data_IF_575587720775
#
_entry.id   IF_575587720775
#
_cell.length_a   1.000
_cell.length_b   1.000
_cell.length_c   1.000
_cell.angle_alpha   90.00
_cell.angle_beta   90.00
_cell.angle_gamma   90.00
#
_symmetry.space_group_name_H-M   'P 1'
#
loop_
_entity.id
_entity.type
_entity.pdbx_description
1 polymer ?
#
# COMPACT_ATOMS: atom_id res chain seq x y z
N UNK A 1 -3.88 17.70 0.49
CA UNK A 1 -3.75 18.24 2.09
C UNK A 1 -5.10 18.63 2.82
N UNK A 2 -5.32 18.33 4.00
CA UNK A 2 -6.72 17.98 4.82
C UNK A 2 -7.22 19.42 4.82
N UNK A 3 -8.47 19.47 4.06
CA UNK A 3 -9.23 20.50 3.51
C UNK A 3 -9.55 21.85 4.93
N UNK A 4 -9.78 20.83 6.33
CA UNK A 4 -10.43 21.39 7.45
C UNK A 4 -10.22 21.24 9.12
N UNK A 5 -8.51 21.57 9.13
CA UNK A 5 -7.42 20.92 9.94
C UNK A 5 -7.49 21.79 11.24
N UNK A 6 -8.59 23.33 11.18
CA UNK A 6 -9.04 23.90 12.24
C UNK A 6 -10.23 22.83 13.64
N UNK A 7 -10.80 22.56 12.74
CA UNK A 7 -12.07 21.71 12.89
C UNK A 7 -12.22 20.42 13.15
N UNK A 8 -11.00 19.32 13.07
CA UNK A 8 -11.15 18.42 13.24
C UNK A 8 -9.68 17.67 14.52
N UNK A 9 -9.41 17.02 15.22
CA UNK A 9 -7.98 17.07 15.80
C UNK A 9 -7.42 15.76 14.79
N UNK A 10 -6.13 16.00 14.46
CA UNK A 10 -5.40 15.31 13.79
C UNK A 10 -4.31 14.92 14.76
N UNK A 11 -4.16 13.75 14.48
CA UNK A 11 -3.40 12.89 15.19
C UNK A 11 -2.55 12.05 13.90
N UNK A 12 -1.25 12.53 13.90
CA UNK A 12 -0.11 12.46 12.94
C UNK A 12 1.01 11.22 13.59
N UNK A 13 0.32 9.86 13.16
CA UNK A 13 1.53 8.94 13.84
C UNK A 13 2.33 8.59 12.92
N UNK A 14 3.94 8.55 13.52
CA UNK A 14 5.17 8.58 13.15
C UNK A 14 5.17 6.66 13.59
N UNK A 15 5.30 6.18 12.72
CA UNK A 15 5.56 4.41 12.89
C UNK A 15 7.28 4.51 13.12
N UNK A 16 7.66 4.11 14.48
CA UNK A 16 8.52 3.47 14.73
C UNK A 16 9.50 2.54 14.53
N UNK A 17 9.00 1.79 13.96
CA UNK A 17 9.73 0.22 13.33
C UNK A 17 10.09 0.70 11.57
N UNK A 18 11.38 0.33 11.35
CA UNK A 18 11.52 0.77 10.04
C UNK A 18 10.80 -0.94 9.09
N UNK A 19 10.41 -1.64 9.61
CA UNK A 19 9.58 -2.80 8.73
C UNK A 19 8.69 -2.24 8.48
N UNK A 20 7.77 -1.45 8.85
CA UNK A 20 6.93 -0.98 8.17
C UNK A 20 6.72 1.10 7.02
N UNK A 21 8.20 1.19 7.22
CA UNK A 21 8.31 2.17 6.67
C UNK A 21 8.91 1.80 5.42
N UNK A 22 7.75 1.28 4.27
CA UNK A 22 8.14 0.97 2.72
C UNK A 22 7.79 1.89 1.38
N UNK A 23 8.88 3.16 1.73
CA UNK A 23 8.27 3.32 0.39
C UNK A 23 8.48 3.44 -1.24
N UNK A 24 9.14 2.29 -0.89
CA UNK A 24 9.35 0.98 -2.56
C UNK A 24 8.55 -0.11 -2.32
N UNK A 25 7.39 -0.07 -1.47
CA UNK A 25 6.15 -0.52 -1.63
C UNK A 25 5.09 0.07 -2.08
N UNK A 26 4.49 -0.07 -3.20
CA UNK A 26 3.17 0.23 -3.54
C UNK A 26 2.03 -0.47 -3.54
N UNK A 27 0.81 -0.26 -2.60
CA UNK A 27 -0.26 -1.28 -2.60
C UNK A 27 -1.43 -0.32 -2.55
N UNK A 28 -1.88 0.55 -3.99
CA UNK A 28 -3.01 1.06 -4.09
C UNK A 28 -3.49 0.31 -5.13
N UNK A 29 -4.90 1.27 -5.75
CA UNK A 29 -5.68 0.68 -6.71
C UNK A 29 -5.95 1.56 -7.67
N UNK A 30 -4.88 2.66 -7.78
CA UNK A 30 -4.95 3.71 -9.08
C UNK A 30 -4.90 3.08 -10.46
N UNK A 31 -4.12 2.46 -10.58
CA UNK A 31 -3.78 1.70 -12.06
C UNK A 31 -3.89 0.49 -12.13
N UNK A 32 -4.52 -0.49 -13.37
CA UNK A 32 -4.56 -1.46 -13.55
C UNK A 32 -3.46 -2.58 -13.03
N UNK A 33 -1.80 -2.07 -13.21
CA UNK A 33 -1.16 -2.93 -12.54
C UNK A 33 -1.13 -2.85 -10.85
N UNK A 34 -1.95 -2.31 -10.47
CA UNK A 34 -2.04 -1.63 -9.35
C UNK A 34 -2.62 -2.85 -8.88
N UNK A 35 -4.17 -3.17 -9.27
CA UNK A 35 -5.08 -3.81 -8.85
C UNK A 35 -4.99 -5.24 -9.41
N UNK A 36 -3.54 -5.48 -10.41
CA UNK A 36 -2.88 -6.73 -10.45
C UNK A 36 -2.33 -7.11 -9.09
N UNK A 37 -0.86 -6.48 -8.64
CA UNK A 37 -0.65 -6.36 -7.22
C UNK A 37 -1.77 -6.72 -6.16
N UNK A 38 -2.90 -5.86 -5.84
CA UNK A 38 -3.48 -5.70 -4.54
C UNK A 38 -4.03 -7.09 -5.08
N UNK A 39 -4.24 -7.75 -6.06
CA UNK A 39 -5.36 -9.17 -6.14
C UNK A 39 -4.07 -10.43 -5.78
N UNK A 40 -2.94 -10.30 -6.43
CA UNK A 40 -2.43 -11.25 -5.59
C UNK A 40 -1.90 -11.40 -4.41
N UNK A 41 -1.40 -10.00 -3.90
CA UNK A 41 -0.99 -10.29 -2.07
C UNK A 41 -2.14 -10.63 -1.70
N UNK A 42 -3.82 -10.03 -1.95
CA UNK A 42 -4.66 -10.85 -1.53
C UNK A 42 -5.19 -12.29 -1.48
N UNK A 43 -5.23 -12.68 -2.69
CA UNK A 43 -4.90 -14.28 -3.01
C UNK A 43 -4.15 -15.24 -2.40
N UNK A 44 -3.20 -14.98 -2.21
CA UNK A 44 -1.94 -15.24 -1.25
C UNK A 44 -2.28 -15.49 0.43
N UNK A 45 -2.46 -14.41 0.83
CA UNK A 45 -2.48 -13.76 2.53
C UNK A 45 -3.65 -14.26 2.88
N UNK A 46 -5.20 -14.10 1.80
CA UNK A 46 -6.09 -14.47 2.60
C UNK A 46 -6.74 -15.40 3.20
N UNK A 47 -7.12 -15.75 4.22
CA UNK A 47 -7.30 -16.83 4.68
C UNK A 47 -8.87 -16.15 5.90
N UNK A 48 -9.83 -17.65 5.48
CA UNK A 48 -10.98 -17.34 6.09
C UNK A 48 -11.30 -17.01 7.66
N UNK A 49 -12.10 -16.36 7.96
CA UNK A 49 -11.77 -15.65 9.01
C UNK A 49 -11.21 -14.52 9.72
N UNK A 50 -9.86 -14.41 8.99
CA UNK A 50 -8.48 -13.60 9.84
C UNK A 50 -8.28 -12.22 8.78
N UNK A 51 -8.07 -11.13 9.70
CA UNK A 51 -7.41 -10.49 9.03
C UNK A 51 -6.26 -10.29 8.25
N UNK A 52 -5.59 -9.74 7.25
CA UNK A 52 -4.60 -9.40 6.42
C UNK A 52 -3.32 -8.74 7.39
N UNK A 53 -2.30 -9.44 8.14
CA UNK A 53 -1.15 -8.20 8.84
C UNK A 53 -0.73 -7.82 7.84
N UNK A 54 -0.33 -6.71 8.04
CA UNK A 54 0.44 -5.30 7.35
C UNK A 54 1.84 -5.85 7.35
N UNK A 55 2.46 -6.85 8.40
CA UNK A 55 3.62 -7.40 8.25
C UNK A 55 3.82 -8.45 7.35
N UNK A 56 2.83 -9.18 7.24
CA UNK A 56 2.63 -10.35 6.35
C UNK A 56 2.84 -9.78 4.75
N UNK A 57 2.34 -8.43 4.05
CA UNK A 57 2.39 -8.13 2.82
C UNK A 57 3.35 -7.68 2.91
N UNK A 58 4.34 -7.23 3.64
CA UNK A 58 5.81 -6.58 3.27
C UNK A 58 6.54 -8.27 3.21
N UNK A 59 6.27 -8.47 4.13
CA UNK A 59 7.43 -9.82 4.03
C UNK A 59 7.38 -10.40 2.61
N UNK A 60 5.90 -10.73 2.10
CA UNK A 60 5.40 -11.30 1.05
C UNK A 60 6.22 -10.57 -0.16
N UNK A 61 5.96 -9.38 0.00
CA UNK A 61 6.07 -8.10 -1.07
C UNK A 61 7.66 -8.28 -1.52
N UNK A 62 8.91 -8.56 -0.17
CA UNK A 62 9.77 -8.75 -0.25
C UNK A 62 10.72 -10.07 -0.83
N UNK A 63 9.41 -11.06 -0.92
CA UNK A 63 9.67 -12.50 -0.89
C UNK A 63 9.62 -12.57 -2.77
N UNK A 64 8.76 -12.00 -3.06
CA UNK A 64 8.13 -11.82 -4.37
C UNK A 64 8.61 -10.36 -5.16
N UNK A 65 10.12 -9.68 -5.66
CA UNK A 65 10.53 -8.51 -5.84
C UNK A 65 9.92 -8.15 -7.37
N UNK A 66 9.61 -9.25 -7.96
CA UNK A 66 8.94 -8.77 -9.39
C UNK A 66 8.14 -8.46 -9.14
N UNK A 67 6.75 -8.95 -8.53
CA UNK A 67 5.16 -8.37 -8.08
C UNK A 67 5.63 -6.59 -8.09
N UNK A 68 6.13 -6.68 -6.61
CA UNK A 68 6.84 -5.59 -6.68
C UNK A 68 6.71 -4.05 -7.60
N UNK A 69 7.74 -4.77 -8.74
CA UNK A 69 8.40 -4.14 -9.90
C UNK A 69 7.29 -3.56 -10.72
N UNK A 70 6.40 -4.44 -10.91
CA UNK A 70 4.74 -4.24 -12.08
C UNK A 70 4.56 -2.82 -11.94
N UNK A 71 4.08 -2.52 -10.89
CA UNK A 71 3.72 -1.20 -10.32
C UNK A 71 4.98 0.07 -9.65
N UNK A 72 5.96 -0.57 -9.35
CA UNK A 72 7.36 0.64 -8.61
C UNK A 72 7.85 1.46 -9.57
N UNK A 73 7.38 1.51 -11.10
CA UNK A 73 7.78 2.52 -11.66
C UNK A 73 6.70 3.76 -11.92
N UNK A 74 5.33 3.63 -10.78
CA UNK A 74 4.21 4.46 -10.56
C UNK A 74 4.64 5.71 -9.89
N UNK A 75 4.76 6.84 -10.03
CA UNK A 75 5.17 7.73 -8.76
C UNK A 75 4.11 7.84 -7.66
N UNK A 76 4.62 7.41 -6.51
CA UNK A 76 3.55 7.96 -5.55
C UNK A 76 2.95 9.34 -5.04
N UNK A 77 2.21 10.08 -5.80
CA UNK A 77 2.06 11.30 -5.87
C UNK A 77 0.95 11.90 -6.80
N UNK A 78 1.37 10.87 -8.04
CA UNK A 78 0.50 11.36 -9.44
C UNK A 78 -0.80 10.31 -9.11
N UNK A 79 -1.83 10.34 -8.80
CA UNK A 79 -3.19 10.00 -8.62
C UNK A 79 -3.94 10.48 -10.31
N UNK A 80 -4.13 9.73 -11.22
CA UNK A 80 -5.27 10.49 -12.20
C UNK A 80 -6.61 10.68 -11.77
N UNK A 81 -6.70 12.40 -11.74
CA UNK A 81 -7.80 12.96 -11.56
C UNK A 81 -8.45 12.41 -12.76
N UNK A 82 -9.42 11.93 -13.17
CA UNK A 82 -10.65 11.43 -14.31
C UNK A 82 -10.71 12.75 -14.53
N UNK A 83 -10.56 12.88 -16.06
CA UNK A 83 -10.71 14.38 -16.72
C UNK A 83 -11.69 13.97 -17.33
#
# INVERSE_FOLDING_TARGET
MCENPKKFYLQRLHPESSKVQRPDIRLTVDYPEDLIVAREVYEFLKKPGEYINVADIIDYMDAYPKLKELNGWIDAGIGRIWN
#
